data_IF_925111379063
#
_entry.id   IF_925111379063
#
_cell.length_a   1.000
_cell.length_b   1.000
_cell.length_c   1.000
_cell.angle_alpha   90.00
_cell.angle_beta   90.00
_cell.angle_gamma   90.00
#
_symmetry.space_group_name_H-M   'P 1'
#
loop_
_entity.id
_entity.type
_entity.pdbx_description
1 polymer ?
#
# COMPACT_ATOMS: atom_id res chain seq x y z
N UNK A 1 10.18 1.63 -10.88
CA UNK A 1 9.54 0.48 -11.48
C UNK A 1 7.90 0.25 -10.60
N UNK A 2 7.53 0.33 -10.84
CA UNK A 2 5.50 0.06 -10.30
C UNK A 2 5.40 -1.39 -10.48
N UNK A 3 4.95 -2.11 -9.60
CA UNK A 3 4.65 -3.45 -9.45
C UNK A 3 3.06 -3.47 -8.63
N UNK A 4 2.40 -3.97 -9.64
CA UNK A 4 0.67 -4.10 -9.31
C UNK A 4 0.97 -5.41 -8.21
N UNK A 5 0.50 -5.47 -6.83
CA UNK A 5 0.34 -6.64 -5.85
C UNK A 5 -1.07 -6.46 -5.55
N UNK A 6 -1.44 -8.06 -6.05
CA UNK A 6 -2.94 -8.19 -5.42
C UNK A 6 -3.24 -8.56 -3.98
N UNK A 7 -3.42 -8.22 -3.29
CA UNK A 7 -3.42 -8.53 -1.35
C UNK A 7 -4.96 -8.95 -1.51
N UNK A 8 -5.35 -10.25 -0.70
CA UNK A 8 -6.45 -10.41 -0.59
C UNK A 8 -7.07 -10.03 0.68
N UNK A 9 -7.96 -8.82 0.60
CA UNK A 9 -8.27 -8.54 2.16
C UNK A 9 -9.11 -9.49 2.47
N UNK A 10 -9.18 -9.22 3.65
CA UNK A 10 -10.23 -10.18 4.45
C UNK A 10 -9.13 -11.51 4.68
N UNK A 11 -8.11 -11.81 4.09
CA UNK A 11 -7.60 -13.50 3.96
C UNK A 11 -6.00 -12.91 4.52
N UNK A 12 -5.74 -13.20 5.68
CA UNK A 12 -4.74 -13.01 6.64
C UNK A 12 -3.53 -13.80 5.96
N UNK A 13 -3.65 -15.06 5.38
CA UNK A 13 -2.64 -15.93 4.97
C UNK A 13 -2.22 -15.41 3.17
N UNK A 14 -2.91 -14.65 2.71
CA UNK A 14 -2.58 -14.25 1.42
C UNK A 14 -1.96 -13.00 1.69
N UNK A 15 -2.31 -12.11 2.72
CA UNK A 15 -1.63 -11.12 2.74
C UNK A 15 -0.37 -11.28 2.98
N UNK A 16 -0.08 -11.83 4.40
CA UNK A 16 1.25 -12.06 4.80
C UNK A 16 2.09 -12.66 3.75
N UNK A 17 1.98 -13.83 2.86
CA UNK A 17 2.56 -14.06 1.74
C UNK A 17 2.84 -13.20 0.95
N UNK A 18 1.63 -12.04 0.68
CA UNK A 18 2.79 -11.07 -0.50
C UNK A 18 3.26 -10.23 0.60
N UNK A 19 3.22 -9.79 1.80
CA UNK A 19 4.04 -9.08 2.28
C UNK A 19 5.66 -9.65 2.80
N UNK A 20 5.49 -11.19 2.69
CA UNK A 20 6.90 -11.82 2.96
C UNK A 20 7.72 -11.80 1.34
N UNK A 21 6.88 -11.93 0.39
CA UNK A 21 7.34 -11.81 -0.96
C UNK A 21 7.86 -10.46 -1.03
N UNK A 22 7.65 -9.49 -0.95
CA UNK A 22 7.99 -8.12 -1.19
C UNK A 22 8.87 -7.58 -0.14
N UNK A 23 9.41 -8.39 1.25
CA UNK A 23 10.54 -8.38 1.91
C UNK A 23 11.59 -9.05 1.54
N UNK A 24 10.99 -10.02 0.88
CA UNK A 24 12.08 -10.83 -0.11
C UNK A 24 13.22 -10.02 -1.45
N UNK A 25 12.20 -9.70 -1.69
CA UNK A 25 13.19 -8.77 -3.08
C UNK A 25 14.09 -8.15 -2.85
N UNK A 26 14.95 -7.82 -3.42
CA UNK A 26 15.79 -7.14 -3.03
C UNK A 26 15.76 -5.31 -3.39
N UNK A 27 16.87 -4.18 -2.91
CA UNK A 27 15.94 -2.87 -3.24
C UNK A 27 15.31 -2.36 -2.62
N UNK A 28 15.59 -1.05 -2.89
CA UNK A 28 14.20 0.30 -1.71
C UNK A 28 12.74 0.15 -1.98
N UNK A 29 12.00 0.05 -1.05
CA UNK A 29 10.48 0.00 -1.48
C UNK A 29 9.54 0.59 -1.10
N UNK A 30 9.05 1.42 -1.81
CA UNK A 30 8.01 2.23 -1.70
C UNK A 30 6.03 1.74 -1.76
N UNK A 31 5.30 1.78 -0.56
CA UNK A 31 4.36 1.08 -0.75
C UNK A 31 2.89 2.14 -0.17
N UNK A 32 1.96 1.54 -1.38
CA UNK A 32 0.97 2.23 -1.11
C UNK A 32 -0.07 1.09 -1.27
N UNK A 33 -0.94 1.22 0.39
CA UNK A 33 -1.76 0.47 0.88
C UNK A 33 -2.99 0.75 0.61
N UNK A 34 -3.79 -0.06 -0.20
CA UNK A 34 -4.77 0.33 -0.59
C UNK A 34 -6.44 -0.88 -0.48
N UNK A 35 -5.74 -1.78 0.26
CA UNK A 35 -6.57 -2.64 0.39
C UNK A 35 -7.87 -2.38 1.18
N UNK A 36 -8.93 -1.68 0.07
CA UNK A 36 -10.49 -1.46 0.98
C UNK A 36 -11.51 -2.38 0.04
N UNK A 37 -12.33 -2.42 0.51
CA UNK A 37 -13.48 -2.51 0.53
C UNK A 37 -14.41 -1.54 -0.59
N UNK A 38 -14.07 -1.14 -1.76
CA UNK A 38 -14.58 -0.13 -2.29
C UNK A 38 -15.72 -0.63 -2.98
N UNK A 39 -16.88 0.14 -3.08
CA UNK A 39 -17.66 -0.09 -4.19
C UNK A 39 -19.01 -0.95 -3.14
N UNK A 40 -18.56 -1.30 -2.24
CA UNK A 40 -19.60 -2.78 -1.21
C UNK A 40 -20.25 -1.27 -0.88
N UNK A 41 -21.65 -1.36 -1.01
CA UNK A 41 -22.73 -0.56 0.17
C UNK A 41 -22.72 -1.58 1.69
N UNK A 42 -21.74 -1.72 1.94
CA UNK A 42 -22.22 -2.38 3.35
C UNK A 42 -20.99 -2.07 4.04
N UNK A 43 -19.64 -1.42 4.06
CA UNK A 43 -18.69 -1.11 4.83
C UNK A 43 -18.70 -1.25 6.26
N UNK A 44 -19.99 -1.20 6.80
CA UNK A 44 -20.75 -1.48 8.02
C UNK A 44 -20.93 -3.17 8.49
N UNK A 45 -20.56 -3.87 7.71
CA UNK A 45 -20.52 -5.84 7.62
C UNK A 45 -18.66 -5.72 7.83
N UNK A 46 -18.13 -4.99 7.40
CA UNK A 46 -16.77 -5.17 6.85
C UNK A 46 -15.93 -5.92 8.27
N UNK A 47 -15.85 -6.58 8.68
CA UNK A 47 -14.68 -6.80 10.02
C UNK A 47 -13.43 -6.85 9.99
N UNK A 48 -12.78 -6.17 10.17
CA UNK A 48 -10.93 -5.31 10.59
C UNK A 48 -10.05 -6.36 10.79
N UNK A 49 -10.75 -7.35 11.33
CA UNK A 49 -10.34 -8.32 13.08
C UNK A 49 -8.74 -8.98 11.98
N UNK A 50 -9.05 -8.98 10.69
CA UNK A 50 -7.70 -10.13 9.77
C UNK A 50 -6.73 -9.25 9.81
N UNK A 51 -6.76 -7.87 10.13
CA UNK A 51 -6.08 -7.29 10.00
C UNK A 51 -4.82 -7.49 11.02
N UNK A 52 -5.49 -8.06 11.94
CA UNK A 52 -4.37 -8.32 13.19
C UNK A 52 -4.13 -9.99 13.49
N UNK A 53 -4.55 -10.93 12.65
CA UNK A 53 -3.90 -12.32 12.19
C UNK A 53 -2.74 -12.07 11.01
N UNK A 54 -2.77 -10.91 10.09
CA UNK A 54 -1.60 -11.04 9.35
C UNK A 54 -0.65 -10.00 9.70
N UNK A 55 0.54 -11.11 9.05
CA UNK A 55 2.08 -10.40 9.56
C UNK A 55 2.55 -9.42 8.57
N UNK A 56 2.16 -8.38 9.12
CA UNK A 56 2.18 -6.66 9.00
C UNK A 56 3.61 -6.84 9.26
N UNK A 57 4.27 -7.07 10.29
CA UNK A 57 5.65 -7.59 10.70
C UNK A 57 6.35 -7.26 9.74
N UNK A 58 6.13 -8.24 8.83
CA UNK A 58 6.96 -8.68 7.43
C UNK A 58 7.48 -6.78 6.71
N UNK A 59 7.21 -5.86 6.50
CA UNK A 59 6.82 -4.80 6.37
C UNK A 59 7.92 -4.02 7.25
N UNK A 60 8.28 -4.46 8.32
CA UNK A 60 9.14 -3.80 9.11
C UNK A 60 10.62 -4.05 8.82
N UNK A 61 10.86 -3.50 7.43
CA UNK A 61 11.91 -3.52 7.36
C UNK A 61 12.95 -2.28 6.65
N UNK A 62 14.40 -2.22 6.54
CA UNK A 62 15.25 -0.93 6.35
C UNK A 62 14.74 -0.85 5.02
N UNK A 63 14.63 -1.84 4.03
CA UNK A 63 14.43 -1.39 2.76
C UNK A 63 12.78 -1.22 2.13
N UNK A 64 12.14 -1.28 3.25
CA UNK A 64 10.78 -0.68 3.26
C UNK A 64 11.08 1.02 3.69
N UNK A 65 10.93 2.11 2.75
CA UNK A 65 11.32 3.26 3.02
C UNK A 65 10.05 4.34 3.27
N UNK A 66 9.08 3.78 2.90
CA UNK A 66 7.53 5.03 3.19
C UNK A 66 6.54 3.96 2.68
N UNK A 67 5.30 4.25 3.86
CA UNK A 67 4.37 3.22 3.31
C UNK A 67 3.20 3.94 3.56
N UNK A 68 2.56 4.36 2.38
CA UNK A 68 1.35 4.75 2.50
C UNK A 68 -0.14 4.51 2.57
N UNK A 69 -0.68 4.92 3.56
CA UNK A 69 -2.23 4.64 3.89
C UNK A 69 -3.03 4.93 3.40
N UNK A 70 -4.50 4.81 1.84
CA UNK A 70 -4.98 5.75 1.91
C UNK A 70 -6.57 4.98 1.65
N UNK A 71 -7.56 5.70 1.79
CA UNK A 71 -8.91 5.12 1.73
C UNK A 71 -9.73 5.05 2.81
N UNK A 72 -10.65 4.28 3.35
CA UNK A 72 -11.35 4.45 4.13
C UNK A 72 -10.80 3.47 5.23
N UNK A 73 -10.16 2.53 5.14
CA UNK A 73 -9.28 2.04 6.37
C UNK A 73 -7.88 2.44 6.50
N UNK A 74 -7.74 3.70 6.01
CA UNK A 74 -6.36 4.15 5.96
C UNK A 74 -5.68 4.47 7.64
N UNK A 75 -6.46 4.65 8.63
CA UNK A 75 -6.34 4.85 10.30
C UNK A 75 -6.32 3.39 10.35
N UNK A 76 -6.82 2.40 10.17
CA UNK A 76 -6.76 1.37 10.48
C UNK A 76 -5.54 0.42 10.30
N UNK A 77 -5.04 0.67 9.02
CA UNK A 77 -4.21 0.04 8.66
C UNK A 77 -2.45 0.85 9.52
N UNK A 78 -2.61 2.45 9.71
CA UNK A 78 -2.31 3.01 10.59
C UNK A 78 -1.37 2.66 12.07
N UNK A 79 -2.66 2.13 12.53
CA UNK A 79 -2.20 1.66 13.66
C UNK A 79 -1.52 0.67 13.77
N UNK A 80 -2.22 -0.81 12.58
CA UNK A 80 -1.54 -1.87 12.51
C UNK A 80 -0.35 -1.84 12.26
N UNK A 81 0.61 -1.04 11.53
CA UNK A 81 1.53 -0.69 10.87
C UNK A 81 2.70 -0.44 12.71
N UNK A 82 2.00 0.86 12.83
CA UNK A 82 2.41 0.75 14.38
C UNK A 82 2.81 0.06 15.70
N UNK A 83 1.19 -0.80 15.45
CA UNK A 83 1.86 -1.69 16.25
C UNK A 83 3.11 -3.26 15.91
N UNK A 84 3.09 -3.21 14.24
CA UNK A 84 3.79 -4.23 13.81
C UNK A 84 5.71 -3.16 14.29
N UNK A 85 5.81 -2.03 14.83
CA UNK A 85 6.84 -1.88 15.29
C UNK A 85 7.79 -0.76 14.35
N UNK A 86 6.41 -0.93 12.65
CA UNK A 86 7.29 0.53 11.93
C UNK A 86 7.41 1.55 12.22
N UNK A 87 8.51 2.13 12.20
CA UNK A 87 8.52 3.70 12.89
C UNK A 87 8.12 4.97 12.20
N UNK A 88 7.36 5.65 13.04
CA UNK A 88 6.06 6.55 12.49
C UNK A 88 6.31 7.32 11.04
N UNK A 89 7.61 7.64 11.21
CA UNK A 89 8.14 8.43 10.00
C UNK A 89 8.45 8.23 8.66
N UNK A 90 8.02 6.38 8.87
CA UNK A 90 7.62 5.92 7.66
C UNK A 90 6.18 5.92 7.20
N UNK A 91 5.51 6.19 7.95
CA UNK A 91 3.77 5.70 7.83
C UNK A 91 3.28 7.04 7.51
N UNK A 92 2.55 7.52 5.94
CA UNK A 92 1.89 8.05 5.73
C UNK A 92 0.37 8.32 5.97
N UNK A 93 -0.12 8.97 5.62
CA UNK A 93 -2.13 8.78 5.35
C UNK A 93 -2.74 9.80 4.54
N UNK A 94 -3.49 9.27 3.53
CA UNK A 94 -4.06 10.27 2.49
C UNK A 94 -5.23 9.61 2.75
N UNK A 95 -6.46 10.79 1.99
CA UNK A 95 -7.63 10.84 2.39
C UNK A 95 -7.99 9.79 1.05
N UNK A 96 -7.74 9.93 -0.19
CA UNK A 96 -7.78 8.76 -1.06
C UNK A 96 -6.89 8.34 -1.49
N UNK A 97 -6.61 7.65 -2.94
CA UNK A 97 -5.41 6.92 -3.66
C UNK A 97 -5.33 7.66 -4.37
N UNK A 98 -5.27 8.81 -4.79
CA UNK A 98 -5.35 9.87 -5.65
C UNK A 98 -4.23 10.74 -4.98
N UNK A 99 -4.90 10.89 -3.53
CA UNK A 99 -3.41 11.93 -2.65
C UNK A 99 -2.61 11.38 -2.36
N UNK A 100 -3.21 9.89 -2.12
CA UNK A 100 -1.20 9.02 -1.82
C UNK A 100 -0.30 9.25 -2.63
N UNK A 101 -0.87 9.68 -3.92
CA UNK A 101 0.62 9.91 -4.80
C UNK A 101 1.43 10.73 -4.59
N UNK A 102 0.77 11.93 -3.98
CA UNK A 102 1.70 13.01 -3.68
C UNK A 102 2.71 12.74 -2.63
N UNK A 103 2.42 11.74 -1.72
CA UNK A 103 3.08 11.32 -0.34
C UNK A 103 4.14 10.36 -0.71
N UNK A 104 3.76 9.75 -1.79
CA UNK A 104 5.32 8.85 -2.35
C UNK A 104 6.65 9.77 -2.90
N UNK A 105 7.34 9.43 -2.13
CA UNK A 105 8.56 9.94 -2.43
C UNK A 105 8.72 9.67 -3.67
N UNK A 106 8.96 8.33 -4.30
CA UNK A 106 9.49 8.35 -5.78
C UNK A 106 10.79 8.24 -6.15
N UNK A 107 11.75 7.88 -5.45
CA UNK A 107 12.91 8.21 -5.19
C UNK A 107 13.39 6.95 -6.46
N UNK A 108 14.59 7.80 -7.12
CA UNK A 108 14.79 6.93 -8.07
C UNK A 108 15.56 5.55 -7.71
N UNK A 109 15.00 4.63 -8.44
CA UNK A 109 15.54 3.51 -7.82
C UNK A 109 15.02 2.67 -7.43
N UNK A 110 13.69 3.08 -6.82
CA UNK A 110 13.13 2.48 -5.78
C UNK A 110 12.14 1.81 -6.82
N UNK A 111 11.49 0.54 -5.95
CA UNK A 111 10.53 0.19 -6.66
C UNK A 111 9.44 0.92 -5.79
N UNK A 112 7.72 0.81 -6.17
CA UNK A 112 6.74 0.99 -5.95
C UNK A 112 5.51 -0.13 -6.22
N UNK A 113 5.25 -0.66 -4.69
CA UNK A 113 4.20 -1.28 -4.81
C UNK A 113 2.92 -1.19 -4.38
N UNK A 114 1.50 -0.89 -5.19
CA UNK A 114 0.27 -1.07 -5.27
C UNK A 114 -0.55 -2.22 -4.73
N UNK A 115 -0.44 -2.23 -3.54
CA UNK A 115 -1.43 -3.19 -2.62
C UNK A 115 -2.89 -2.93 -2.61
N UNK A 116 -3.09 -4.04 -3.50
CA UNK A 116 -4.61 -4.02 -3.91
C UNK A 116 -5.63 -4.87 -3.20
N UNK A 117 -7.03 -4.63 -2.84
CA UNK A 117 -7.72 -5.96 -3.18
C UNK A 117 -8.60 -6.23 -4.49
N UNK A 118 -9.70 -7.14 -4.40
CA UNK A 118 -10.45 -7.65 -5.47
C UNK A 118 -10.77 -7.04 -6.07
N UNK A 119 -12.29 -6.06 -5.02
CA UNK A 119 -12.87 -5.06 -5.67
C UNK A 119 -12.18 -4.07 -5.78
N UNK A 120 -11.04 -3.70 -5.81
CA UNK A 120 -10.85 -2.36 -5.47
C UNK A 120 -9.44 -2.28 -7.27
N UNK A 121 -9.67 -3.25 -7.51
CA UNK A 121 -8.96 -3.40 -9.28
C UNK A 121 -9.26 -2.31 -10.29
N UNK A 122 -10.31 -1.75 -10.54
CA UNK A 122 -10.83 -1.05 -11.31
C UNK A 122 -9.75 0.20 -11.19
N UNK A 123 -10.12 0.78 -9.87
CA UNK A 123 -9.73 1.78 -9.07
C UNK A 123 -8.03 1.56 -8.97
N UNK A 124 -6.98 0.37 -8.64
CA UNK A 124 -5.93 0.35 -8.70
C UNK A 124 -5.55 0.29 -10.30
N UNK A 125 -5.89 0.15 -11.29
CA UNK A 125 -5.51 0.44 -12.61
C UNK A 125 -5.37 1.67 -13.28
N UNK A 126 -6.37 2.88 -12.59
CA UNK A 126 -6.83 4.13 -12.44
C UNK A 126 -5.50 4.87 -11.77
N UNK A 127 -5.47 4.64 -10.37
CA UNK A 127 -4.26 4.98 -9.95
C UNK A 127 -2.57 4.60 -10.39
N UNK A 128 -2.83 3.22 -11.14
CA UNK A 128 -1.08 3.11 -11.74
C UNK A 128 -1.21 4.00 -13.03
N UNK A 129 -2.33 4.49 -13.88
CA UNK A 129 -1.84 5.33 -14.43
C UNK A 129 -1.56 6.95 -14.30
N UNK A 130 -2.23 7.48 -13.51
CA UNK A 130 -2.07 8.68 -12.65
C UNK A 130 -0.50 8.10 -12.31
N UNK A 131 0.12 7.61 -11.97
CA UNK A 131 1.63 7.22 -11.34
C UNK A 131 2.58 7.15 -11.84
N UNK A 132 2.36 6.75 -13.50
CA UNK A 132 2.87 6.31 -14.69
C UNK A 132 3.56 7.75 -15.36
N UNK A 133 2.35 8.29 -15.26
CA UNK A 133 2.04 9.73 -15.73
C UNK A 133 2.99 10.79 -14.78
N UNK A 134 2.86 11.11 -13.61
CA UNK A 134 3.90 11.25 -12.36
C UNK A 134 4.99 10.94 -12.86
N UNK A 135 5.47 9.68 -13.19
CA UNK A 135 6.66 9.12 -13.17
C UNK A 135 7.24 9.98 -14.54
N UNK A 136 6.36 10.06 -15.44
CA UNK A 136 7.29 10.28 -16.53
C UNK A 136 7.62 11.80 -16.46
N UNK A 137 6.63 12.51 -16.41
CA UNK A 137 6.46 13.98 -15.86
C UNK A 137 8.28 14.16 -14.98
N UNK A 138 8.74 13.20 -14.00
CA UNK A 138 9.51 13.69 -13.06
C UNK A 138 11.15 13.36 -13.75
N UNK A 139 10.91 12.40 -14.81
CA UNK A 139 11.91 11.93 -15.76
C UNK A 139 12.11 13.22 -16.71
N UNK A 140 10.90 13.75 -17.28
CA UNK A 140 10.84 14.81 -18.62
C UNK A 140 11.07 16.03 -17.81
N UNK A 141 11.53 16.15 -16.55
CA UNK A 141 12.24 17.56 -15.50
C UNK A 141 13.45 17.42 -15.42
N UNK A 142 14.08 16.44 -15.46
CA UNK A 142 15.33 15.87 -15.29
C UNK A 142 16.16 15.94 -16.36
#
# INVERSE_FOLDING_TARGET
KVIMQMSKDKNALACSRNFDYIRSKPGKKELLLMMNCLGVAKSWSENPSWMYDTDFEFLNSDDVTCLVCAGPRAYDYQLRLLLAGIPRQKIRLAEDEFAALELLPLTPGDDVYLLYGVDGTPLAFRVREKLKEKLLAKEGAQ
#
